data_IF_841804614621
#
_entry.id   IF_841804614621
#
_cell.length_a   1.000
_cell.length_b   1.000
_cell.length_c   1.000
_cell.angle_alpha   90.00
_cell.angle_beta   90.00
_cell.angle_gamma   90.00
#
_symmetry.space_group_name_H-M   'P 1'
#
loop_
_entity.id
_entity.type
_entity.pdbx_description
1 polymer ?
#
# COMPACT_ATOMS: atom_id res chain seq x y z
N UNK A 1 -4.41 35.45 -8.50
CA UNK A 1 -5.03 33.78 -8.78
C UNK A 1 -4.50 33.20 -7.69
N UNK A 2 -5.50 33.20 -6.79
CA UNK A 2 -5.62 32.36 -5.75
C UNK A 2 -4.97 30.65 -5.70
N UNK A 3 -4.67 30.62 -5.27
CA UNK A 3 -3.90 29.34 -5.48
C UNK A 3 -4.95 28.33 -4.29
N UNK A 4 -5.43 27.62 -4.91
CA UNK A 4 -6.60 26.89 -4.62
C UNK A 4 -5.84 25.63 -3.02
N UNK A 5 -5.54 26.05 -2.58
CA UNK A 5 -4.73 24.75 -1.78
C UNK A 5 -5.37 23.86 -1.54
N UNK A 6 -5.14 22.40 -2.23
CA UNK A 6 -5.34 21.06 -2.31
C UNK A 6 -4.85 20.65 -0.73
N UNK A 7 -5.99 20.99 0.15
CA UNK A 7 -5.61 20.25 1.42
C UNK A 7 -5.00 18.63 1.12
N UNK A 8 -3.85 18.21 1.40
CA UNK A 8 -3.33 16.95 1.53
C UNK A 8 -4.43 15.87 1.81
N UNK A 9 -4.76 14.91 1.19
CA UNK A 9 -5.63 13.97 1.58
C UNK A 9 -5.57 13.37 2.90
N UNK A 10 -6.11 13.86 3.80
CA UNK A 10 -5.98 13.36 5.43
C UNK A 10 -6.04 11.71 4.94
N UNK A 11 -4.96 11.12 6.08
CA UNK A 11 -4.59 10.30 5.80
C UNK A 11 -5.62 9.10 7.40
N UNK A 12 -6.18 9.80 8.46
CA UNK A 12 -6.78 9.62 9.03
C UNK A 12 -8.10 9.94 9.19
N UNK A 13 -8.74 8.87 9.43
CA UNK A 13 -10.37 9.28 9.47
C UNK A 13 -10.81 9.77 11.34
N UNK A 14 -12.07 10.04 11.67
CA UNK A 14 -12.09 10.33 12.80
C UNK A 14 -12.68 9.60 13.66
N UNK A 15 -12.76 8.13 13.05
CA UNK A 15 -12.44 6.68 13.88
C UNK A 15 -11.13 6.43 14.61
N UNK A 16 -10.44 6.81 13.80
CA UNK A 16 -8.79 6.04 13.22
C UNK A 16 -8.28 7.93 14.69
N UNK A 17 -9.00 9.01 14.77
CA UNK A 17 -8.78 10.23 15.97
C UNK A 17 -8.80 9.60 16.88
N UNK A 18 -10.25 9.16 17.45
CA UNK A 18 -10.54 8.99 18.36
C UNK A 18 -9.73 7.99 19.09
N UNK A 19 -9.42 6.64 18.58
CA UNK A 19 -8.41 5.92 18.74
C UNK A 19 -7.11 6.77 19.27
N UNK A 20 -6.75 7.00 18.58
CA UNK A 20 -5.54 8.12 18.52
C UNK A 20 -5.30 8.86 19.68
N UNK A 21 -6.47 9.62 20.26
CA UNK A 21 -6.48 10.40 21.47
C UNK A 21 -6.67 9.34 22.66
N UNK A 22 -7.31 8.06 22.49
CA UNK A 22 -7.32 7.23 23.67
C UNK A 22 -6.16 6.28 24.35
N UNK A 23 -5.33 6.39 22.68
CA UNK A 23 -3.74 5.82 23.31
C UNK A 23 -2.81 6.36 23.27
N UNK A 24 -2.86 8.02 23.74
CA UNK A 24 -2.08 9.14 23.64
C UNK A 24 -1.22 8.85 22.44
N UNK A 25 -1.84 8.70 20.97
CA UNK A 25 -0.72 8.69 19.83
C UNK A 25 -1.15 9.83 18.88
N UNK A 26 -2.07 10.70 19.40
CA UNK A 26 -2.17 12.01 18.52
C UNK A 26 -1.09 12.77 17.75
N UNK A 27 -0.11 12.72 18.60
CA UNK A 27 1.32 13.57 18.35
C UNK A 27 2.11 12.71 16.89
N UNK A 28 2.05 11.34 17.72
CA UNK A 28 2.88 10.35 16.11
C UNK A 28 1.75 10.16 15.31
N UNK A 29 0.44 10.32 15.32
CA UNK A 29 -0.07 10.08 14.14
C UNK A 29 0.11 11.37 13.18
N UNK A 30 -0.07 12.72 13.78
CA UNK A 30 0.14 13.81 12.65
C UNK A 30 1.80 13.99 12.39
N UNK A 31 2.49 13.41 12.96
CA UNK A 31 4.16 13.46 12.56
C UNK A 31 4.04 12.29 11.67
N UNK A 32 3.44 11.16 11.47
CA UNK A 32 2.90 10.04 10.28
C UNK A 32 2.63 10.82 9.25
N UNK A 33 1.49 11.35 9.65
CA UNK A 33 0.65 12.11 8.13
C UNK A 33 1.83 12.99 7.46
N UNK A 34 2.35 14.07 8.35
CA UNK A 34 3.28 15.03 7.45
C UNK A 34 4.87 14.46 6.73
N UNK A 35 4.68 13.07 7.39
CA UNK A 35 6.17 12.49 6.96
C UNK A 35 6.23 10.90 5.95
N UNK A 36 5.12 10.58 6.08
CA UNK A 36 5.10 9.37 5.40
C UNK A 36 4.42 8.64 4.19
N UNK A 37 3.30 10.15 3.99
CA UNK A 37 2.19 9.66 3.01
C UNK A 37 2.95 10.60 2.16
N UNK A 38 3.26 10.09 0.58
CA UNK A 38 3.67 10.75 -0.43
C UNK A 38 2.79 10.59 -1.61
N UNK A 39 3.07 11.38 -2.83
CA UNK A 39 2.21 11.01 -3.88
C UNK A 39 3.45 10.50 -5.03
N UNK A 40 4.23 10.29 -4.69
CA UNK A 40 5.35 9.60 -5.70
C UNK A 40 5.85 8.56 -4.42
N UNK A 41 6.39 7.46 -5.19
CA UNK A 41 7.54 5.97 -4.80
C UNK A 41 8.58 7.10 -4.08
N UNK A 42 9.48 6.42 -3.31
CA UNK A 42 10.73 6.56 -3.06
C UNK A 42 11.36 5.58 -4.07
N UNK A 43 12.70 5.69 -3.75
CA UNK A 43 13.41 4.47 -4.97
C UNK A 43 13.51 3.17 -4.30
N UNK A 44 13.05 2.81 -3.23
CA UNK A 44 13.03 1.31 -2.10
C UNK A 44 12.17 1.05 -2.72
N UNK A 45 10.73 1.70 -2.68
CA UNK A 45 9.48 1.05 -3.01
C UNK A 45 9.37 0.75 -4.59
N UNK A 46 10.23 1.78 -5.19
CA UNK A 46 9.98 1.34 -6.58
C UNK A 46 10.68 0.01 -6.95
N UNK A 47 12.25 -0.04 -6.01
CA UNK A 47 12.63 -1.76 -6.37
C UNK A 47 11.88 -2.72 -5.38
N UNK A 48 11.19 -2.95 -4.61
CA UNK A 48 9.87 -3.22 -3.69
C UNK A 48 8.69 -4.07 -4.72
N UNK A 49 8.74 -2.90 -5.28
CA UNK A 49 7.26 -2.83 -6.58
C UNK A 49 7.74 -4.00 -8.02
N UNK A 50 8.69 -3.63 -8.55
CA UNK A 50 8.87 -4.05 -9.48
C UNK A 50 10.02 -5.62 -9.42
N UNK A 51 10.33 -6.00 -8.06
CA UNK A 51 10.83 -7.20 -7.71
C UNK A 51 9.49 -8.22 -7.05
N UNK A 52 8.58 -7.78 -6.85
CA UNK A 52 7.34 -8.07 -6.03
C UNK A 52 6.78 -9.23 -7.50
N UNK A 53 6.58 -10.82 -6.88
CA UNK A 53 5.88 -11.69 -7.92
C UNK A 53 4.26 -11.89 -7.59
N UNK A 54 3.84 -11.14 -6.98
CA UNK A 54 2.31 -10.70 -6.42
C UNK A 54 2.20 -9.39 -5.39
N UNK A 55 1.02 -8.72 -5.21
CA UNK A 55 1.33 -8.04 -4.22
C UNK A 55 -0.79 -8.05 -4.24
N UNK A 56 -1.60 -7.58 -2.83
CA UNK A 56 -2.86 -7.50 -2.64
C UNK A 56 -3.65 -6.43 -3.08
N UNK A 57 -4.51 -6.27 -4.21
CA UNK A 57 -5.40 -5.17 -4.46
C UNK A 57 -6.82 -5.11 -3.61
N UNK A 58 -6.75 -3.89 -3.23
CA UNK A 58 -8.11 -4.09 -2.92
C UNK A 58 -8.77 -2.79 -3.72
N UNK A 59 -10.29 -3.20 -3.59
CA UNK A 59 -11.35 -2.31 -4.93
C UNK A 59 -12.26 -2.14 -3.76
N UNK A 60 -13.25 -1.19 -4.26
CA UNK A 60 -14.50 -0.82 -3.65
C UNK A 60 -15.87 -0.99 -4.59
N UNK A 61 -16.87 -1.81 -4.75
CA UNK A 61 -17.97 -1.14 -5.83
C UNK A 61 -18.57 -0.37 -5.53
N UNK A 62 -19.82 -0.31 -6.22
CA UNK A 62 -20.14 1.41 -6.25
C UNK A 62 -21.22 1.23 -5.06
N UNK A 63 -21.61 0.60 -4.08
CA UNK A 63 -22.16 -0.02 -2.87
C UNK A 63 -21.51 0.58 -1.51
N UNK A 64 -20.18 0.85 -2.30
CA UNK A 64 -18.95 0.95 -0.87
C UNK A 64 -18.40 -0.57 -0.65
N UNK A 65 -18.97 -1.74 -0.69
CA UNK A 65 -18.08 -3.14 -0.48
C UNK A 65 -16.73 -2.97 -0.66
N UNK A 66 -16.04 -3.34 0.16
CA UNK A 66 -14.56 -3.89 0.00
C UNK A 66 -14.38 -4.80 -0.57
N UNK A 67 -13.52 -4.89 -1.80
CA UNK A 67 -13.16 -6.05 -2.23
C UNK A 67 -11.42 -6.33 -2.43
N UNK A 68 -10.64 -7.55 -2.11
CA UNK A 68 -9.50 -7.86 -1.58
C UNK A 68 -8.82 -9.10 -2.44
N UNK A 69 -7.94 -8.87 -3.58
CA UNK A 69 -7.84 -10.00 -4.77
C UNK A 69 -6.05 -9.78 -4.30
N UNK A 70 -5.85 -11.27 -4.50
CA UNK A 70 -4.05 -11.51 -4.88
C UNK A 70 -4.19 -11.22 -6.35
N UNK A 71 -2.96 -10.65 -6.73
CA UNK A 71 -2.34 -10.34 -8.14
C UNK A 71 -1.60 -10.95 -8.57
N UNK A 72 -0.53 -11.54 -9.63
CA UNK A 72 0.57 -12.48 -9.31
C UNK A 72 0.70 -12.40 -10.72
N UNK A 73 2.57 -12.16 -10.66
CA UNK A 73 3.03 -12.55 -12.10
C UNK A 73 4.57 -12.88 -11.76
N UNK A 74 5.34 -13.02 -12.70
CA UNK A 74 6.99 -13.18 -13.00
C UNK A 74 7.40 -11.37 -12.68
N UNK A 75 8.25 -11.47 -11.82
CA UNK A 75 8.79 -10.23 -11.07
C UNK A 75 8.89 -9.48 -12.30
N UNK A 76 8.98 -8.10 -12.43
CA UNK A 76 8.43 -7.04 -13.22
C UNK A 76 7.27 -6.90 -13.89
N UNK A 77 5.75 -7.87 -13.60
CA UNK A 77 4.83 -7.59 -14.28
C UNK A 77 4.53 -6.47 -13.37
N UNK A 78 4.70 -5.71 -12.54
CA UNK A 78 4.31 -4.44 -12.37
C UNK A 78 5.54 -3.54 -12.74
N UNK A 79 5.20 -2.54 -13.70
CA UNK A 79 6.00 -1.36 -13.65
C UNK A 79 5.90 -0.23 -13.67
N UNK A 80 7.04 0.61 -13.16
CA UNK A 80 6.55 1.87 -12.66
C UNK A 80 6.81 3.13 -13.68
N UNK A 81 5.96 3.32 -14.07
CA UNK A 81 6.15 4.55 -15.14
C UNK A 81 6.66 5.51 -15.06
N UNK A 82 6.67 5.94 -13.73
CA UNK A 82 7.24 7.25 -13.29
C UNK A 82 6.78 7.25 -11.48
N UNK A 83 7.39 7.81 -10.93
CA UNK A 83 8.01 7.70 -9.79
C UNK A 83 6.07 8.17 -9.30
N UNK A 84 5.12 9.18 -9.70
CA UNK A 84 3.90 9.04 -9.06
C UNK A 84 2.65 7.99 -9.96
N UNK A 85 3.62 7.42 -10.58
CA UNK A 85 2.42 6.39 -11.86
C UNK A 85 2.92 4.91 -11.85
N UNK A 86 2.19 3.89 -11.70
CA UNK A 86 2.69 2.17 -12.12
C UNK A 86 1.63 2.17 -12.90
N UNK A 87 1.97 0.75 -12.94
CA UNK A 87 0.67 -0.38 -14.12
C UNK A 87 1.23 -1.74 -13.88
N UNK A 88 -0.40 -2.51 -14.31
CA UNK A 88 -0.19 -3.74 -13.69
C UNK A 88 -1.02 -4.56 -15.12
N UNK A 89 -0.59 -5.59 -15.35
CA UNK A 89 -1.75 -6.32 -16.84
C UNK A 89 -2.65 -7.04 -15.40
N UNK A 90 -4.25 -7.31 -15.89
CA UNK A 90 -5.45 -8.45 -15.91
C UNK A 90 -5.22 -9.51 -16.57
N UNK A 91 -4.86 -10.38 -16.13
CA UNK A 91 -4.91 -11.96 -16.73
C UNK A 91 -6.11 -12.36 -16.91
N UNK A 92 -6.46 -13.56 -17.92
CA UNK A 92 -7.46 -14.32 -17.82
C UNK A 92 -7.35 -14.84 -16.45
N UNK A 93 -9.06 -15.39 -16.12
CA UNK A 93 -9.21 -15.71 -14.52
C UNK A 93 -10.67 -16.42 -14.79
N UNK A 94 -11.59 -16.52 -13.58
CA UNK A 94 -12.67 -16.96 -13.49
C UNK A 94 -13.77 -16.28 -14.27
N UNK A 95 -13.65 -15.55 -14.71
CA UNK A 95 -14.55 -14.05 -15.62
C UNK A 95 -15.35 -13.21 -14.90
N UNK A 96 -14.87 -13.48 -13.49
CA UNK A 96 -15.93 -12.54 -12.91
C UNK A 96 -15.77 -10.95 -13.26
N UNK A 97 -14.19 -10.52 -13.73
CA UNK A 97 -13.66 -9.30 -13.91
C UNK A 97 -14.17 -8.11 -12.35
N UNK A 98 -13.98 -8.99 -11.22
CA UNK A 98 -14.54 -7.68 -10.28
C UNK A 98 -13.52 -6.61 -9.67
N UNK A 99 -12.44 -7.25 -10.08
CA UNK A 99 -11.34 -5.98 -9.60
C UNK A 99 -11.53 -4.86 -10.86
N UNK A 100 -11.00 -5.09 -12.22
CA UNK A 100 -11.04 -4.13 -12.90
C UNK A 100 -12.86 -3.85 -13.34
N UNK A 101 -14.00 -4.04 -13.04
CA UNK A 101 -14.91 -3.55 -12.98
C UNK A 101 -15.16 -2.43 -11.30
N UNK A 102 -14.99 -3.26 -11.18
CA UNK A 102 -14.84 -1.94 -9.84
C UNK A 102 -13.98 -0.93 -9.98
N UNK A 103 -12.68 -0.55 -10.20
CA UNK A 103 -11.76 -0.22 -11.08
C UNK A 103 -12.52 0.93 -11.94
N UNK A 104 -13.21 0.38 -12.64
CA UNK A 104 -13.68 1.22 -14.19
C UNK A 104 -14.54 2.30 -13.24
N UNK A 105 -15.91 1.36 -12.32
CA UNK A 105 -17.03 2.12 -12.04
C UNK A 105 -16.60 3.21 -10.68
N UNK A 106 -15.59 3.31 -9.96
CA UNK A 106 -14.75 3.79 -9.38
C UNK A 106 -13.79 4.35 -9.03
N UNK A 107 -12.90 3.92 -10.06
CA UNK A 107 -11.26 3.83 -10.54
C UNK A 107 -10.46 4.54 -9.04
N UNK A 108 -10.79 3.84 -8.00
CA UNK A 108 -10.26 3.99 -6.53
C UNK A 108 -9.61 2.33 -6.60
N UNK A 109 -7.98 2.46 -5.81
CA UNK A 109 -7.29 1.51 -5.69
C UNK A 109 -6.40 1.61 -4.04
N UNK A 110 -6.40 0.33 -3.90
CA UNK A 110 -5.16 0.11 -2.57
C UNK A 110 -5.04 -1.00 -3.12
N UNK A 111 -3.35 -0.92 -3.14
CA UNK A 111 -2.39 -1.92 -2.78
C UNK A 111 -1.75 -2.31 -1.98
N UNK A 112 -1.19 -3.26 -1.67
CA UNK A 112 -0.27 -3.88 -0.61
C UNK A 112 0.62 -5.27 -0.93
N UNK A 113 2.01 -4.95 -1.13
CA UNK A 113 3.01 -5.39 -1.54
C UNK A 113 3.77 -5.65 -0.08
N UNK A 114 4.82 -6.43 0.04
CA UNK A 114 4.85 -7.40 1.27
C UNK A 114 6.11 -8.07 0.94
N UNK A 115 7.21 -8.33 1.43
CA UNK A 115 8.58 -8.62 1.15
C UNK A 115 8.72 -9.85 2.65
N UNK A 116 8.51 -11.21 2.08
CA UNK A 116 8.65 -12.27 3.38
C UNK A 116 9.50 -12.76 3.70
N UNK A 117 10.92 -12.37 2.78
CA UNK A 117 12.43 -12.64 2.75
C UNK A 117 13.45 -11.83 3.66
N UNK A 118 12.93 -9.94 3.39
CA UNK A 118 13.61 -9.07 3.99
C UNK A 118 12.43 -8.19 4.28
N UNK A 119 11.70 -8.66 5.77
CA UNK A 119 10.24 -7.86 6.16
C UNK A 119 10.16 -6.48 6.32
N UNK A 120 9.67 -6.12 5.26
CA UNK A 120 9.02 -4.44 4.46
C UNK A 120 7.57 -4.93 4.24
N UNK A 121 7.25 -3.64 4.14
CA UNK A 121 5.79 -3.74 3.77
C UNK A 121 5.50 -2.19 3.41
N UNK A 122 4.46 -1.99 1.82
CA UNK A 122 4.45 -0.33 1.19
C UNK A 122 3.32 -0.57 0.46
N UNK A 123 2.13 0.31 1.75
CA UNK A 123 0.76 0.38 0.67
C UNK A 123 0.58 1.69 -0.12
N UNK A 124 0.26 1.65 -1.52
CA UNK A 124 0.08 2.46 -2.11
C UNK A 124 -1.89 2.51 -2.43
N UNK A 125 -2.49 3.94 -2.48
CA UNK A 125 -3.68 4.20 -2.92
C UNK A 125 -3.72 5.20 -3.76
N UNK A 126 -4.10 5.10 -4.95
CA UNK A 126 -4.29 5.64 -5.86
C UNK A 126 -5.71 5.79 -6.76
N UNK A 127 -5.88 6.59 -7.75
CA UNK A 127 -6.44 6.11 -8.81
C UNK A 127 -5.98 5.33 -10.10
N UNK A 128 -7.03 4.53 -10.13
CA UNK A 128 -6.30 4.01 -11.42
C UNK A 128 -7.59 3.82 -12.82
N UNK A 129 -7.05 3.84 -13.98
CA UNK A 129 -7.93 3.56 -15.23
C UNK A 129 -7.16 2.51 -16.12
N UNK A 130 -8.43 1.59 -16.64
CA UNK A 130 -8.38 0.46 -17.37
C UNK A 130 -7.95 0.56 -18.77
N UNK A 131 -6.82 -0.10 -19.37
CA UNK A 131 -6.67 0.13 -20.73
C UNK A 131 -7.02 -0.97 -21.32
N UNK A 132 -7.93 -1.29 -22.49
CA UNK A 132 -7.75 -2.48 -23.34
C UNK A 132 -7.03 -2.29 -24.77
N UNK A 133 -6.31 -0.69 -24.73
CA UNK A 133 -5.72 -0.82 -26.30
C UNK A 133 -4.56 -1.57 -26.21
N UNK A 134 -4.45 -1.94 -27.79
CA UNK A 134 -3.48 -2.69 -28.22
C UNK A 134 -1.82 -2.26 -27.59
N UNK A 135 -2.11 -0.78 -27.65
CA UNK A 135 -0.64 0.16 -27.07
C UNK A 135 -0.56 -0.39 -25.71
N UNK A 136 -1.60 -0.33 -25.02
CA UNK A 136 -1.38 -1.16 -23.45
C UNK A 136 -0.60 -2.31 -23.64
N UNK A 137 -1.71 -3.38 -23.92
CA UNK A 137 -1.58 -4.73 -24.11
C UNK A 137 -0.42 -5.35 -24.30
N UNK A 138 0.35 -4.99 -25.28
CA UNK A 138 1.48 -4.80 -26.16
C UNK A 138 2.70 -5.03 -24.79
N UNK A 139 2.69 -4.09 -23.71
CA UNK A 139 3.34 -3.79 -22.42
C UNK A 139 3.77 -4.94 -21.94
N UNK A 140 2.55 -5.48 -21.72
CA UNK A 140 2.60 -6.88 -20.87
C UNK A 140 1.59 -8.36 -21.20
N UNK A 141 2.91 -9.37 -21.67
CA UNK A 141 2.65 -10.45 -22.12
C UNK A 141 1.59 -11.20 -21.63
N UNK A 142 0.22 -11.39 -22.43
CA UNK A 142 -1.03 -12.03 -22.12
C UNK A 142 -1.71 -11.51 -20.89
N UNK A 143 -1.81 -10.18 -21.26
CA UNK A 143 -2.73 -9.32 -20.71
C UNK A 143 -4.25 -9.14 -21.40
N UNK A 144 -5.27 -9.01 -20.97
CA UNK A 144 -6.61 -9.06 -20.95
C UNK A 144 -7.17 -7.84 -21.06
N UNK A 145 -6.28 -6.79 -20.19
CA UNK A 145 -6.56 -5.44 -19.66
C UNK A 145 -5.04 -4.64 -19.36
N UNK A 146 -5.05 -3.78 -18.99
CA UNK A 146 -3.85 -3.04 -18.32
C UNK A 146 -4.37 -1.94 -17.30
N UNK A 147 -4.55 -2.18 -16.12
CA UNK A 147 -4.36 -1.11 -14.93
C UNK A 147 -3.18 -0.14 -14.91
N UNK A 148 -3.00 1.19 -15.16
CA UNK A 148 -2.91 2.43 -14.73
C UNK A 148 -3.01 2.80 -13.24
N UNK A 149 -2.48 2.82 -12.88
CA UNK A 149 -2.39 3.64 -11.16
C UNK A 149 -1.29 4.85 -11.11
N UNK A 150 -2.32 6.02 -11.19
CA UNK A 150 -1.74 7.18 -10.44
C UNK A 150 -1.87 7.34 -9.31
N UNK A 151 -0.61 7.22 -8.32
CA UNK A 151 -0.62 7.83 -6.89
C UNK A 151 -1.09 8.48 -6.02
N UNK A 152 -1.84 8.59 -5.25
CA UNK A 152 -1.93 9.43 -4.53
C UNK A 152 -1.60 9.30 -3.51
N UNK A 153 -1.28 8.25 -2.38
CA UNK A 153 -0.53 8.04 -1.54
C UNK A 153 0.12 6.70 -1.29
N UNK A 154 1.49 7.17 -1.22
CA UNK A 154 2.24 5.60 -0.90
C UNK A 154 2.95 5.68 0.62
N UNK A 155 2.84 4.67 1.49
CA UNK A 155 3.40 5.27 2.64
C UNK A 155 3.93 3.37 2.96
N UNK A 156 5.11 3.50 3.82
CA UNK A 156 5.71 1.94 4.14
C UNK A 156 4.59 2.32 5.85
N UNK A 157 5.12 0.97 6.19
CA UNK A 157 4.10 0.46 7.45
C UNK A 157 5.28 -0.71 8.23
N UNK A 158 5.88 -0.49 9.35
CA UNK A 158 5.82 -1.31 10.14
C UNK A 158 6.02 -2.96 9.65
N UNK A 159 7.36 -3.65 9.66
CA UNK A 159 7.34 -4.65 9.44
C UNK A 159 7.13 -6.14 10.77
N UNK A 160 6.66 -5.49 11.25
CA UNK A 160 6.40 -6.28 12.77
C UNK A 160 5.28 -7.18 12.00
N UNK A 161 4.77 -8.33 12.69
CA UNK A 161 4.16 -9.39 12.51
C UNK A 161 4.06 -9.96 11.28
N UNK A 162 5.30 -9.95 10.13
CA UNK A 162 5.04 -10.39 8.81
C UNK A 162 5.95 -11.46 9.53
N UNK A 163 5.42 -12.77 8.98
CA UNK A 163 6.02 -14.20 9.63
C UNK A 163 6.80 -14.87 8.04
N UNK A 164 7.67 -15.39 8.38
CA UNK A 164 8.05 -16.51 7.14
C UNK A 164 7.53 -17.60 6.93
N UNK A 165 6.98 -17.21 6.15
CA UNK A 165 5.70 -18.14 4.79
C UNK A 165 6.52 -19.36 4.67
N UNK A 166 7.97 -19.48 4.27
CA UNK A 166 8.75 -20.32 3.51
C UNK A 166 9.04 -21.42 4.82
N UNK A 167 9.26 -21.03 5.76
CA UNK A 167 9.81 -21.65 7.15
C UNK A 167 8.67 -21.96 8.18
N UNK A 168 7.38 -21.20 8.08
CA UNK A 168 6.54 -21.46 8.92
C UNK A 168 6.71 -20.80 10.36
N UNK A 169 8.03 -19.74 10.07
CA UNK A 169 8.38 -19.63 11.28
C UNK A 169 7.73 -17.77 11.90
N UNK A 170 6.96 -17.88 13.24
CA UNK A 170 6.60 -16.55 13.84
C UNK A 170 7.01 -15.93 14.07
N UNK A 171 6.92 -14.71 13.17
CA UNK A 171 7.30 -13.17 13.47
C UNK A 171 7.84 -12.86 15.30
N UNK A 172 9.08 -12.23 15.22
CA UNK A 172 9.45 -12.51 16.22
C UNK A 172 9.21 -11.40 17.33
N UNK A 173 8.03 -10.69 16.36
CA UNK A 173 7.07 -9.23 17.12
C UNK A 173 5.90 -10.01 17.77
N UNK A 174 5.38 -10.81 17.39
CA UNK A 174 4.08 -11.62 17.42
C UNK A 174 4.16 -12.17 18.92
N UNK A 175 2.99 -11.28 19.80
CA UNK A 175 2.24 -11.75 21.05
C UNK A 175 2.61 -12.79 21.21
N UNK A 176 3.27 -13.66 22.49
CA UNK A 176 2.97 -15.13 22.84
C UNK A 176 3.62 -15.01 24.65
N UNK A 177 2.99 -15.88 25.06
CA UNK A 177 3.58 -16.09 26.71
C UNK A 177 4.68 -16.52 26.79
N UNK A 178 5.83 -15.91 27.75
CA UNK A 178 6.71 -15.89 28.13
C UNK A 178 7.44 -14.99 27.08
N UNK A 179 6.97 -14.38 26.13
CA UNK A 179 8.06 -13.78 25.03
C UNK A 179 8.08 -12.21 24.78
N UNK A 180 8.95 -11.59 25.43
CA UNK A 180 9.39 -10.09 25.42
C UNK A 180 9.68 -9.86 23.82
N UNK A 181 8.35 -8.62 23.45
CA UNK A 181 8.61 -8.36 22.00
C UNK A 181 9.40 -6.53 22.40
N UNK A 182 10.56 -6.78 21.77
CA UNK A 182 11.56 -6.00 21.72
C UNK A 182 10.66 -4.01 20.86
N UNK A 183 10.92 -3.31 21.42
CA UNK A 183 10.22 -2.16 21.15
C UNK A 183 11.03 -1.80 19.39
N UNK A 184 10.54 -1.42 18.62
CA UNK A 184 10.79 -1.41 17.48
C UNK A 184 12.04 0.34 17.02
N UNK A 185 12.63 0.47 16.64
CA UNK A 185 14.16 0.92 16.62
C UNK A 185 13.88 2.31 16.68
N UNK A 186 13.01 2.12 15.13
CA UNK A 186 12.78 4.09 15.37
C UNK A 186 11.95 5.01 16.61
N UNK A 187 11.88 4.02 16.97
CA UNK A 187 11.32 5.05 18.59
C UNK A 187 12.10 5.22 19.54
N UNK A 188 13.78 5.01 19.54
CA UNK A 188 14.58 5.65 19.73
C UNK A 188 15.62 6.75 19.12
N UNK A 189 14.89 6.88 17.59
CA UNK A 189 15.70 7.99 17.00
C UNK A 189 15.06 9.46 17.75
N UNK A 190 15.31 10.45 17.85
CA UNK A 190 15.83 11.83 18.21
C UNK A 190 14.08 12.38 17.98
N UNK A 191 14.11 12.29 15.94
CA UNK A 191 12.85 12.59 15.30
C UNK A 191 11.52 12.29 15.74
N UNK A 192 11.47 11.00 16.61
CA UNK A 192 9.82 10.47 16.98
C UNK A 192 10.08 10.16 18.27
N UNK A 193 11.34 10.86 19.37
CA UNK A 193 11.20 10.88 20.65
C UNK A 193 9.99 11.32 21.79
N UNK A 194 9.77 12.39 21.05
CA UNK A 194 8.88 13.44 21.97
C UNK A 194 7.60 13.22 21.66
N UNK A 195 6.95 12.44 20.07
CA UNK A 195 5.46 12.29 19.55
C UNK A 195 5.21 10.73 20.31
N UNK A 196 5.86 10.18 21.22
CA UNK A 196 5.25 8.83 21.23
C UNK A 196 4.18 9.27 22.38
N UNK A 197 3.73 7.89 22.52
CA UNK A 197 2.60 7.68 23.89
C UNK A 197 3.33 7.92 25.17
N UNK A 198 3.11 8.69 25.86
CA UNK A 198 3.38 8.41 27.54
C UNK A 198 4.38 9.68 27.86
N UNK A 199 4.70 10.19 26.22
CA UNK A 199 6.17 11.38 26.73
C UNK A 199 5.69 12.23 27.05
#
# INVERSE_FOLDING_TARGET
MTNTGKTAPTLYGPGSRALQESFDSTRLANRLEERVAKDALEDWQVAMVEKASFFFLGTSDLDGWPDVSYKGGVPGFVKVIDPSTLAFPSYDGNGMYRSIGNLMDTGKVSMLFIDFNSPGRTRIHGTAQVHLEQEWLDRFPAAEAVVEVRIGRAFPNCPRYIHNLATGEISNNAPRDGHVVEAPEWKSWPEWKEVLPGT
#
